data_IF_969669128466
#
_entry.id   IF_969669128466
#
_cell.length_a   1.000
_cell.length_b   1.000
_cell.length_c   1.000
_cell.angle_alpha   90.00
_cell.angle_beta   90.00
_cell.angle_gamma   90.00
#
_symmetry.space_group_name_H-M   'P 1'
#
loop_
_entity.id
_entity.type
_entity.pdbx_description
1 polymer ?
#
# COMPACT_ATOMS: atom_id res chain seq x y z
N UNK A 1 12.16 15.32 12.93
CA UNK A 1 11.06 14.78 12.55
C UNK A 1 11.62 13.09 12.32
N UNK A 2 10.89 12.31 12.69
CA UNK A 2 11.47 10.81 12.40
C UNK A 2 10.25 10.30 11.32
N UNK A 3 10.46 9.62 10.05
CA UNK A 3 10.28 9.60 8.83
C UNK A 3 9.81 7.59 8.93
N UNK A 4 10.01 7.36 10.47
CA UNK A 4 9.96 5.98 10.03
C UNK A 4 9.24 5.88 10.91
N UNK A 5 8.72 6.33 12.05
CA UNK A 5 7.22 6.35 13.20
C UNK A 5 6.25 7.22 11.99
N UNK A 6 6.34 7.70 10.95
CA UNK A 6 5.42 8.30 10.26
C UNK A 6 4.93 7.24 9.21
N UNK A 7 5.65 6.77 9.38
CA UNK A 7 5.77 5.47 8.45
C UNK A 7 5.27 4.48 8.89
N UNK A 8 5.33 4.47 10.11
CA UNK A 8 4.54 3.63 11.10
C UNK A 8 3.47 3.26 11.42
N UNK A 9 3.10 4.85 11.97
CA UNK A 9 1.53 5.14 12.20
C UNK A 9 0.78 5.08 10.89
N UNK A 10 1.16 5.61 9.87
CA UNK A 10 0.64 5.19 8.36
C UNK A 10 0.16 4.19 8.34
N UNK A 11 1.16 3.08 8.65
CA UNK A 11 0.78 1.53 8.16
C UNK A 11 0.07 0.97 9.20
N UNK A 12 -0.20 1.18 10.05
CA UNK A 12 -1.12 0.71 11.25
C UNK A 12 -2.51 1.73 11.70
N UNK A 13 -2.06 2.67 11.19
CA UNK A 13 -3.78 3.63 11.78
C UNK A 13 -4.64 3.97 10.40
N UNK A 14 -3.67 4.00 8.79
CA UNK A 14 -3.92 4.73 8.30
C UNK A 14 -5.02 3.67 7.38
N UNK A 15 -6.25 4.07 6.37
CA UNK A 15 -6.72 2.52 5.72
C UNK A 15 -5.99 3.78 4.44
N UNK A 16 -5.20 2.53 3.60
CA UNK A 16 -4.94 3.17 2.45
C UNK A 16 -5.47 3.30 1.58
N UNK A 17 -5.56 4.59 1.20
CA UNK A 17 -7.03 4.70 0.05
C UNK A 17 -6.20 4.81 -1.10
N UNK A 18 -6.81 3.96 -1.92
CA UNK A 18 -6.33 3.56 -3.39
C UNK A 18 -6.79 5.15 -4.19
N UNK A 19 -5.94 5.82 -3.77
CA UNK A 19 -6.38 7.37 -3.70
C UNK A 19 -4.97 7.99 -5.02
N UNK A 20 -5.28 8.33 -5.99
CA UNK A 20 -3.94 8.35 -7.15
C UNK A 20 -2.77 7.54 -7.33
N UNK A 21 -2.92 6.82 -7.88
CA UNK A 21 -2.84 6.26 -9.32
C UNK A 21 -0.53 6.99 -9.41
N UNK A 22 -0.46 7.88 -8.74
CA UNK A 22 0.90 8.84 -9.49
C UNK A 22 2.10 8.61 -7.79
N UNK A 23 2.25 7.58 -6.97
CA UNK A 23 3.19 7.40 -6.30
C UNK A 23 2.88 6.31 -5.47
N UNK A 24 4.08 5.74 -6.21
CA UNK A 24 5.04 4.45 -5.64
C UNK A 24 4.86 3.75 -4.10
N UNK A 25 4.27 4.83 -3.41
CA UNK A 25 3.63 4.34 -1.78
C UNK A 25 2.38 4.43 -1.20
N UNK A 26 2.29 3.55 -0.56
CA UNK A 26 0.56 3.69 0.24
C UNK A 26 0.29 4.79 0.59
N UNK A 27 -0.77 5.99 -0.39
CA UNK A 27 -0.96 7.13 -0.18
C UNK A 27 -2.13 7.04 0.74
N UNK A 28 -1.58 7.00 2.09
CA UNK A 28 -2.63 7.34 3.17
C UNK A 28 -3.18 8.73 2.83
N UNK A 29 -4.72 8.50 2.88
CA UNK A 29 -5.45 10.17 2.90
C UNK A 29 -4.91 10.85 3.99
N UNK A 30 -4.48 12.14 3.44
CA UNK A 30 -3.51 13.22 3.86
C UNK A 30 -2.53 13.23 5.58
N UNK A 31 -1.62 13.80 4.79
CA UNK A 31 -0.76 13.62 6.56
C UNK A 31 -1.78 14.27 7.42
N UNK A 32 -2.00 13.46 9.04
CA UNK A 32 -2.77 13.66 9.65
C UNK A 32 -2.26 15.34 10.63
N UNK A 33 -3.03 15.84 9.89
CA UNK A 33 -3.10 17.19 10.23
C UNK A 33 -2.85 17.60 11.81
N UNK A 34 -2.85 16.41 12.70
CA UNK A 34 -2.09 16.38 14.18
C UNK A 34 -1.01 15.63 14.30
N UNK A 35 0.35 16.29 15.02
CA UNK A 35 1.43 15.43 15.22
C UNK A 35 1.50 15.27 16.81
N UNK A 36 0.23 15.27 17.06
CA UNK A 36 -0.35 15.43 18.49
C UNK A 36 -0.81 13.87 19.01
N UNK A 37 -0.12 12.65 18.68
CA UNK A 37 -0.26 11.24 18.72
C UNK A 37 0.67 10.07 19.93
N UNK A 38 0.35 9.53 20.78
CA UNK A 38 1.03 8.69 21.29
C UNK A 38 0.29 7.29 20.93
N UNK A 39 1.01 5.96 20.55
CA UNK A 39 0.74 5.12 20.45
C UNK A 39 2.02 3.76 20.97
N UNK A 40 1.66 3.16 21.87
CA UNK A 40 2.19 2.16 22.89
C UNK A 40 1.61 1.03 22.73
N UNK A 41 2.14 -0.07 21.75
CA UNK A 41 1.74 -1.19 21.60
C UNK A 41 2.18 -2.03 22.79
N UNK A 42 1.43 -3.13 23.48
CA UNK A 42 1.84 -3.70 24.37
C UNK A 42 1.59 -5.51 23.88
N UNK A 43 1.88 -6.89 24.52
CA UNK A 43 1.34 -7.85 24.24
C UNK A 43 -0.37 -8.23 23.92
N UNK A 44 -0.80 -7.42 25.13
CA UNK A 44 -2.35 -7.56 25.93
C UNK A 44 -3.00 -6.34 25.54
N UNK A 45 -2.73 -5.24 25.22
CA UNK A 45 -3.06 -4.07 25.16
C UNK A 45 -2.49 -3.23 24.41
N UNK A 46 -3.67 -2.13 23.79
CA UNK A 46 -3.13 -1.04 23.10
C UNK A 46 -3.34 0.42 23.91
N UNK A 47 -2.17 1.38 24.17
CA UNK A 47 -2.73 2.60 25.00
C UNK A 47 -2.06 3.89 23.94
N UNK A 48 -3.46 4.66 23.42
CA UNK A 48 -2.95 5.82 22.59
C UNK A 48 -3.37 6.93 23.66
N UNK A 49 -2.71 7.79 22.92
CA UNK A 49 -2.98 9.41 23.38
C UNK A 49 -3.55 10.24 21.83
N UNK A 50 -4.18 10.81 21.97
CA UNK A 50 -4.64 11.56 20.87
C UNK A 50 -5.21 12.90 20.88
N UNK A 51 -5.35 13.69 20.17
CA UNK A 51 -6.21 14.71 19.65
C UNK A 51 -7.75 13.83 19.91
N UNK A 52 -8.59 15.18 19.27
CA UNK A 52 -10.32 14.69 19.12
C UNK A 52 -10.26 14.43 17.27
N UNK A 53 -9.29 15.54 17.09
CA UNK A 53 -8.99 15.04 15.32
C UNK A 53 -8.13 14.00 15.18
N UNK A 54 -7.17 13.40 15.86
CA UNK A 54 -6.79 12.11 15.81
C UNK A 54 -7.75 11.08 15.89
N UNK A 55 -8.28 11.16 16.57
CA UNK A 55 -9.61 9.93 16.97
C UNK A 55 -10.39 9.81 15.98
N UNK A 56 -10.97 10.79 15.29
CA UNK A 56 -12.04 11.15 13.61
C UNK A 56 -10.81 10.39 13.05
N UNK A 57 -9.83 10.53 12.83
CA UNK A 57 -9.17 9.91 11.75
C UNK A 57 -8.71 8.57 11.88
N UNK A 58 -8.32 7.87 13.14
CA UNK A 58 -7.55 6.85 13.34
C UNK A 58 -8.42 5.51 14.30
N UNK A 59 -9.70 6.25 14.63
CA UNK A 59 -10.93 5.81 15.30
C UNK A 59 -11.01 4.12 14.63
N UNK A 60 -11.80 4.39 13.72
CA UNK A 60 -11.94 2.92 12.96
C UNK A 60 -10.86 1.81 12.16
N UNK A 61 -9.65 2.38 12.50
CA UNK A 61 -8.43 1.03 12.16
C UNK A 61 -8.21 0.82 13.96
N UNK A 62 -8.36 1.83 14.86
CA UNK A 62 -7.94 1.52 16.10
C UNK A 62 -8.69 0.49 16.76
N UNK A 63 -9.92 0.91 16.54
CA UNK A 63 -11.09 -0.41 16.87
C UNK A 63 -10.76 -1.89 16.66
N UNK A 64 -9.89 -2.41 15.38
CA UNK A 64 -9.70 -3.33 14.61
C UNK A 64 -9.00 -4.32 15.56
N UNK A 65 -8.25 -3.67 16.50
CA UNK A 65 -7.27 -4.40 17.43
C UNK A 65 -7.80 -4.17 18.90
N UNK A 66 -8.09 -5.71 19.22
CA UNK A 66 -8.33 -6.27 20.64
C UNK A 66 -7.73 -5.45 21.60
N UNK A 67 -8.55 -5.15 22.86
CA UNK A 67 -8.24 -4.04 24.22
C UNK A 67 -7.06 -2.90 23.54
N UNK A 68 -7.62 -2.11 23.15
CA UNK A 68 -7.40 -1.09 23.09
C UNK A 68 -8.10 0.24 23.88
N UNK A 69 -7.08 0.87 24.59
CA UNK A 69 -7.38 2.09 25.14
C UNK A 69 -7.22 3.42 24.30
N UNK A 70 -7.83 4.26 24.73
CA UNK A 70 -7.57 5.66 23.78
C UNK A 70 -8.15 6.85 24.73
N UNK A 71 -7.31 7.23 25.30
CA UNK A 71 -7.05 8.89 25.25
C UNK A 71 -7.20 9.86 24.89
N UNK A 72 -8.48 11.09 24.39
CA UNK A 72 -8.42 11.73 24.11
C UNK A 72 -8.56 13.35 24.90
N UNK A 73 -7.58 14.39 23.87
CA UNK A 73 -7.67 15.57 24.43
C UNK A 73 -8.53 16.10 23.64
N UNK A 74 -9.46 16.87 24.07
CA UNK A 74 -10.27 17.78 23.53
C UNK A 74 -10.02 19.25 23.91
N UNK A 75 -9.04 19.99 23.36
CA UNK A 75 -8.81 21.43 23.53
C UNK A 75 -10.65 21.94 22.82
N UNK A 76 -10.90 22.95 23.83
CA UNK A 76 -11.84 23.56 23.70
C UNK A 76 -11.19 24.99 22.63
N UNK A 77 -11.88 25.77 22.71
CA UNK A 77 -11.51 27.10 21.62
C UNK A 77 -10.45 27.88 21.90
N UNK A 78 -10.33 27.46 23.50
CA UNK A 78 -9.00 28.03 24.25
C UNK A 78 -8.24 27.43 24.48
N UNK A 79 -7.53 26.11 24.03
CA UNK A 79 -6.88 24.91 24.61
C UNK A 79 -5.70 25.44 24.51
N UNK A 80 -4.63 25.53 25.80
CA UNK A 80 -3.04 26.13 25.92
C UNK A 80 -2.50 24.74 25.26
N UNK A 81 -1.71 25.00 24.47
CA UNK A 81 -0.40 23.82 23.80
C UNK A 81 0.00 23.39 24.72
N UNK A 82 0.72 24.21 25.80
CA UNK A 82 1.40 23.79 26.71
C UNK A 82 0.49 22.52 28.12
N UNK A 83 -0.65 22.45 27.56
CA UNK A 83 -1.75 21.66 29.02
C UNK A 83 -2.06 20.03 27.86
N UNK A 84 -1.69 19.88 26.78
CA UNK A 84 -1.58 19.53 25.72
C UNK A 84 -0.24 18.57 25.96
N UNK A 85 0.97 18.99 25.81
CA UNK A 85 2.42 18.47 26.17
C UNK A 85 2.35 18.03 27.33
N UNK A 86 1.95 18.46 28.19
CA UNK A 86 2.10 17.89 29.67
C UNK A 86 0.77 16.91 29.97
N UNK A 87 -0.05 16.52 29.69
CA UNK A 87 -1.01 15.71 29.59
C UNK A 87 -0.22 14.58 28.50
N UNK A 88 0.21 14.65 27.10
CA UNK A 88 0.86 13.67 26.56
C UNK A 88 2.05 12.89 27.22
N UNK A 89 2.71 14.09 28.31
CA UNK A 89 3.97 13.60 28.56
C UNK A 89 3.61 12.81 29.93
N UNK A 90 2.62 13.23 30.81
CA UNK A 90 1.62 12.19 31.98
C UNK A 90 1.31 10.81 31.66
N UNK A 91 0.72 10.60 30.67
CA UNK A 91 0.08 9.56 29.42
C UNK A 91 1.18 8.72 29.20
N UNK A 92 2.27 9.30 28.67
CA UNK A 92 3.65 8.44 28.23
C UNK A 92 4.32 8.37 29.57
N UNK A 93 4.46 8.19 30.74
CA UNK A 93 4.94 8.10 32.25
C UNK A 93 3.75 6.64 32.19
N UNK A 94 2.82 7.13 32.25
CA UNK A 94 1.65 5.77 32.88
C UNK A 94 1.88 4.79 31.86
N UNK A 95 1.92 4.72 30.21
CA UNK A 95 2.06 3.61 29.38
C UNK A 95 3.28 3.10 29.75
N UNK A 96 4.42 3.66 29.82
CA UNK A 96 6.10 2.93 29.81
C UNK A 96 5.89 2.26 31.66
N UNK A 97 5.25 3.06 32.55
CA UNK A 97 5.69 2.76 33.67
C UNK A 97 6.12 1.29 34.24
N UNK A 98 5.46 0.37 33.57
CA UNK A 98 5.34 -1.16 33.78
C UNK A 98 6.22 -2.22 32.45
N UNK A 99 6.75 -1.21 31.65
CA UNK A 99 7.68 -1.46 30.84
C UNK A 99 9.44 -1.56 31.18
N UNK A 100 9.37 -2.75 30.99
CA UNK A 100 11.46 -2.95 31.20
C UNK A 100 12.09 -2.55 30.18
N UNK A 101 11.58 -2.68 29.18
CA UNK A 101 12.19 -2.61 27.69
C UNK A 101 11.25 -1.91 26.75
N UNK A 102 11.50 -0.22 25.88
CA UNK A 102 11.08 -0.15 24.73
C UNK A 102 11.43 -0.23 23.70
N UNK A 103 10.38 -0.60 22.94
CA UNK A 103 11.79 -0.62 20.93
C UNK A 103 10.76 0.50 20.67
N UNK A 104 12.06 1.44 19.70
CA UNK A 104 11.92 2.57 19.11
C UNK A 104 12.52 2.47 17.26
N UNK A 105 11.62 3.24 16.60
CA UNK A 105 12.36 3.07 14.84
C UNK A 105 12.89 4.69 15.17
N UNK A 106 14.66 4.34 15.93
CA UNK A 106 15.35 5.61 15.43
C UNK A 106 16.47 5.42 14.47
N UNK A 107 17.04 4.04 13.86
CA UNK A 107 18.04 4.49 12.78
C UNK A 107 17.04 4.44 11.52
N UNK A 108 17.24 5.39 10.96
CA UNK A 108 17.09 5.81 9.38
C UNK A 108 17.43 5.26 8.22
N UNK A 109 18.99 4.55 8.64
CA UNK A 109 19.29 3.64 7.25
C UNK A 109 18.90 2.47 7.32
N UNK A 110 18.44 2.08 8.03
CA UNK A 110 17.82 0.69 7.84
C UNK A 110 18.94 -0.47 8.22
N UNK A 111 20.24 -0.25 7.82
CA UNK A 111 21.32 -1.34 8.42
C UNK A 111 21.63 -0.77 9.71
N UNK A 112 20.88 -1.41 10.62
CA UNK A 112 21.36 -1.79 12.17
C UNK A 112 22.08 -2.82 12.16
N UNK A 113 23.46 -2.08 11.88
CA UNK A 113 25.01 -2.72 12.43
C UNK A 113 24.69 -2.50 13.71
N UNK A 114 24.76 -3.58 14.77
CA UNK A 114 25.18 -3.96 16.13
C UNK A 114 25.91 -3.02 16.47
N UNK A 115 26.18 -1.68 17.20
CA UNK A 115 26.84 -0.93 17.47
C UNK A 115 27.10 0.61 17.60
N UNK A 116 26.32 0.69 16.21
CA UNK A 116 26.07 2.47 15.53
C UNK A 116 25.52 3.28 16.60
N UNK A 117 25.89 4.18 17.80
CA UNK A 117 25.39 4.56 18.62
C UNK A 117 25.06 6.25 18.43
N UNK A 118 25.61 6.62 17.43
CA UNK A 118 24.99 7.83 16.82
C UNK A 118 23.67 8.26 16.32
N UNK A 119 22.77 6.91 16.38
CA UNK A 119 21.39 7.06 16.15
C UNK A 119 20.48 7.32 17.57
N UNK A 120 21.11 6.46 17.98
CA UNK A 120 20.44 6.75 19.82
C UNK A 120 20.69 7.65 20.85
N UNK A 121 21.70 8.52 20.13
CA UNK A 121 22.09 9.98 20.74
C UNK A 121 21.20 10.99 19.95
N UNK A 122 20.72 10.60 18.66
CA UNK A 122 19.89 11.69 18.18
C UNK A 122 18.21 11.06 18.95
N UNK A 123 18.22 10.05 18.61
CA UNK A 123 16.94 9.61 19.95
C UNK A 123 16.98 10.34 21.05
N UNK A 124 17.55 10.05 21.79
CA UNK A 124 17.57 10.96 22.93
C UNK A 124 17.68 12.38 23.07
N UNK A 125 17.57 12.80 22.06
CA UNK A 125 17.63 14.03 21.65
C UNK A 125 16.57 14.45 21.17
N UNK A 126 15.35 14.30 21.41
CA UNK A 126 13.93 14.30 21.05
C UNK A 126 13.46 14.84 21.80
N UNK A 127 12.43 16.33 21.37
CA UNK A 127 12.20 16.82 22.67
C UNK A 127 11.33 16.32 23.74
N UNK A 128 10.18 15.30 23.33
CA UNK A 128 9.52 14.36 24.49
C UNK A 128 10.43 13.20 25.27
N UNK A 129 11.71 12.93 24.86
CA UNK A 129 12.51 12.27 25.47
C UNK A 129 13.19 13.15 26.84
N UNK A 130 13.65 14.12 26.02
CA UNK A 130 14.48 14.87 26.84
C UNK A 130 13.35 15.54 28.11
N UNK A 131 12.30 15.80 28.03
CA UNK A 131 11.33 16.02 28.54
C UNK A 131 10.84 14.82 30.13
N UNK A 132 11.10 13.58 28.87
CA UNK A 132 10.69 13.14 30.22
C UNK A 132 11.50 12.68 30.93
N UNK A 133 12.98 12.39 30.29
CA UNK A 133 14.36 12.46 31.23
C UNK A 133 14.29 13.37 32.14
N UNK A 134 14.08 14.71 32.04
CA UNK A 134 13.96 16.08 33.04
C UNK A 134 13.21 15.99 33.81
N UNK A 135 12.01 15.35 33.51
CA UNK A 135 10.77 15.45 34.66
C UNK A 135 11.02 13.89 35.50
N UNK A 136 11.48 12.90 35.01
CA UNK A 136 12.08 12.12 36.29
C UNK A 136 13.38 12.56 37.23
N UNK A 137 14.42 13.75 37.27
CA UNK A 137 15.27 14.19 37.82
C UNK A 137 14.24 15.14 38.86
N UNK A 138 13.46 15.99 38.98
CA UNK A 138 12.83 16.38 39.53
C UNK A 138 11.40 15.79 40.20
N UNK A 139 11.08 14.33 40.24
CA UNK A 139 10.07 13.42 40.97
C UNK A 139 10.76 13.07 42.16
N UNK A 140 11.57 13.67 43.67
CA UNK A 140 11.49 13.65 44.99
C UNK A 140 12.48 11.88 45.58
N UNK A 141 12.48 11.33 44.90
CA UNK A 141 12.81 10.14 45.07
C UNK A 141 13.57 9.05 44.01
N UNK A 142 14.90 8.97 44.41
CA UNK A 142 16.06 8.32 44.35
C UNK A 142 16.06 7.83 42.75
N UNK A 143 17.33 8.31 42.24
CA UNK A 143 17.56 7.42 41.15
C UNK A 143 18.29 6.07 41.36
N UNK A 144 16.95 5.45 40.80
CA UNK A 144 17.81 4.02 40.83
C UNK A 144 17.43 3.93 39.15
N UNK A 145 18.23 3.91 38.95
CA UNK A 145 18.55 3.61 37.18
C UNK A 145 18.01 2.39 36.83
N UNK A 146 17.89 1.66 37.95
CA UNK A 146 17.37 -0.14 37.28
C UNK A 146 15.66 0.72 36.74
N UNK A 147 15.48 1.38 37.42
CA UNK A 147 13.44 1.52 36.45
C UNK A 147 13.10 1.99 35.41
N UNK A 148 14.41 2.98 34.51
CA UNK A 148 14.35 3.51 33.33
C UNK A 148 14.49 2.25 32.33
N UNK A 149 12.77 1.88 31.29
CA UNK A 149 12.69 0.97 30.59
C UNK A 149 14.32 0.80 29.31
N UNK A 150 14.81 -0.09 29.13
CA UNK A 150 16.14 0.26 28.27
C UNK A 150 15.42 0.17 26.95
N UNK A 151 16.15 0.69 26.35
CA UNK A 151 15.73 1.25 24.67
C UNK A 151 16.35 0.25 23.69
N UNK A 152 15.84 -0.34 22.60
CA UNK A 152 16.06 -0.77 21.79
C UNK A 152 15.85 -0.65 20.61
N UNK A 153 16.48 -1.07 19.15
CA UNK A 153 16.35 -0.39 17.67
C UNK A 153 15.10 -1.33 17.30
N UNK A 154 13.95 -0.74 16.44
CA UNK A 154 12.88 -1.31 15.78
C UNK A 154 12.91 -0.99 14.25
N UNK A 155 13.74 -0.28 14.26
CA UNK A 155 13.64 0.09 12.82
C UNK A 155 13.82 -0.90 11.51
N UNK A 156 14.30 -1.77 11.63
CA UNK A 156 14.93 -2.88 10.89
C UNK A 156 13.75 -3.26 10.69
N UNK A 157 12.68 -4.00 11.50
CA UNK A 157 11.48 -4.20 11.76
C UNK A 157 10.61 -3.99 11.47
N UNK A 158 10.19 -2.56 11.27
CA UNK A 158 9.42 -1.61 10.55
C UNK A 158 9.45 -1.26 8.94
N UNK A 159 10.97 -1.59 8.87
CA UNK A 159 10.96 -1.43 8.17
C UNK A 159 10.47 -3.09 6.42
N UNK A 160 11.28 -3.87 7.46
CA UNK A 160 10.85 -5.33 6.94
C UNK A 160 9.18 -5.63 6.80
N UNK A 161 8.40 -4.96 7.22
CA UNK A 161 6.66 -5.27 7.85
C UNK A 161 6.40 -4.03 7.00
N UNK A 162 6.32 -3.04 6.45
CA UNK A 162 6.32 -2.29 5.34
C UNK A 162 6.83 -2.11 4.01
N UNK A 163 7.47 -3.65 3.88
CA UNK A 163 7.25 -4.68 2.39
C UNK A 163 6.37 -5.26 2.22
N UNK A 164 5.55 -5.72 3.09
CA UNK A 164 4.45 -6.33 3.07
C UNK A 164 3.14 -5.70 2.86
N UNK A 165 2.37 -6.00 1.86
CA UNK A 165 0.80 -5.82 1.89
C UNK A 165 0.38 -5.27 2.78
N UNK A 166 -0.48 -4.18 3.58
CA UNK A 166 -1.12 -4.24 4.45
C UNK A 166 -2.22 -4.94 4.94
N UNK A 167 -2.54 -6.15 5.42
CA UNK A 167 -3.35 -6.67 5.53
C UNK A 167 -5.08 -6.90 5.78
N UNK A 168 -4.80 -5.33 6.33
CA UNK A 168 -6.48 -4.61 6.40
C UNK A 168 -6.91 -3.93 4.91
N UNK A 169 -5.66 -3.67 3.96
CA UNK A 169 -6.40 -3.28 2.71
C UNK A 169 -5.79 -4.03 1.47
N UNK A 170 -5.37 -5.16 1.86
CA UNK A 170 -4.83 -6.13 1.01
C UNK A 170 -6.04 -6.88 0.17
N UNK A 171 -7.63 -6.89 0.96
CA UNK A 171 -8.56 -7.41 0.58
C UNK A 171 -9.38 -6.32 -0.67
N UNK A 172 -9.27 -5.23 0.06
CA UNK A 172 -9.76 -4.02 -0.65
C UNK A 172 -9.06 -3.64 -2.15
N UNK A 173 -7.55 -3.81 -2.02
CA UNK A 173 -6.61 -3.35 -3.50
C UNK A 173 -6.63 -4.69 -3.84
N UNK A 174 -6.95 -6.19 -3.76
CA UNK A 174 -6.80 -6.78 -4.48
C UNK A 174 -8.36 -6.94 -5.20
N UNK A 175 -9.48 -6.81 -4.61
CA UNK A 175 -10.61 -7.05 -5.52
C UNK A 175 -10.83 -6.14 -5.95
N UNK A 176 -10.32 -4.47 -5.79
CA UNK A 176 -10.55 -3.38 -6.33
C UNK A 176 -9.95 -3.27 -8.18
N UNK A 177 -8.65 -3.55 -7.95
CA UNK A 177 -7.54 -3.70 -9.12
C UNK A 177 -8.05 -5.08 -9.77
N UNK A 178 -8.83 -6.41 -9.24
CA UNK A 178 -8.96 -7.52 -10.06
C UNK A 178 -10.02 -7.19 -10.80
N UNK A 179 -10.93 -5.85 -10.09
CA UNK A 179 -12.27 -6.19 -11.00
C UNK A 179 -12.25 -5.30 -11.84
N UNK A 180 -11.42 -4.04 -11.83
CA UNK A 180 -10.69 -2.82 -12.92
C UNK A 180 -10.25 -3.95 -14.25
N UNK A 181 -9.27 -5.15 -13.76
CA UNK A 181 -8.41 -5.85 -14.63
C UNK A 181 -9.74 -6.73 -15.14
N UNK A 182 -10.44 -7.41 -14.87
CA UNK A 182 -11.55 -7.82 -15.59
C UNK A 182 -12.53 -7.17 -16.40
N UNK A 183 -12.83 -5.98 -15.61
CA UNK A 183 -13.91 -5.11 -16.49
C UNK A 183 -12.94 -4.26 -17.92
N UNK A 184 -11.35 -4.39 -17.94
CA UNK A 184 -10.77 -4.41 -19.42
C UNK A 184 -10.28 -5.74 -19.85
N UNK A 185 -10.62 -6.81 -19.51
CA UNK A 185 -10.63 -7.87 -19.90
C UNK A 185 -12.03 -8.24 -20.84
N UNK A 186 -13.23 -7.88 -20.16
CA UNK A 186 -14.40 -7.93 -20.77
C UNK A 186 -14.58 -6.46 -21.93
N UNK A 187 -14.14 -5.76 -22.09
CA UNK A 187 -14.17 -4.68 -23.08
C UNK A 187 -13.76 -5.39 -24.35
N UNK A 188 -12.16 -5.86 -24.18
CA UNK A 188 -11.79 -7.05 -25.43
C UNK A 188 -12.71 -7.68 -26.08
N UNK A 189 -13.70 -8.68 -25.00
CA UNK A 189 -14.21 -9.57 -25.71
C UNK A 189 -15.84 -8.84 -26.19
N UNK A 190 -16.01 -7.49 -25.45
CA UNK A 190 -17.32 -6.80 -26.04
C UNK A 190 -16.78 -6.48 -27.71
N UNK A 191 -15.31 -5.76 -28.06
CA UNK A 191 -15.00 -5.44 -29.14
C UNK A 191 -15.02 -6.66 -29.89
N UNK A 192 -14.55 -8.26 -29.76
CA UNK A 192 -14.80 -9.00 -31.04
C UNK A 192 -15.95 -9.11 -31.05
N UNK A 193 -17.13 -9.14 -30.17
CA UNK A 193 -18.57 -9.41 -30.13
C UNK A 193 -19.60 -8.29 -31.21
N UNK A 194 -18.93 -6.92 -30.94
CA UNK A 194 -19.47 -5.99 -31.49
C UNK A 194 -18.84 -6.42 -32.63
N UNK A 195 -17.58 -6.23 -32.88
CA UNK A 195 -16.59 -6.49 -34.19
C UNK A 195 -16.83 -7.56 -35.17
N UNK A 196 -17.97 -8.32 -34.65
CA UNK A 196 -18.22 -10.02 -35.76
C UNK A 196 -18.57 -9.46 -37.08
N UNK A 197 -18.36 -8.31 -37.66
CA UNK A 197 -18.64 -8.41 -39.28
C UNK A 197 -17.57 -7.29 -39.76
N UNK A 198 -16.10 -6.70 -38.86
CA UNK A 198 -15.23 -5.94 -39.54
C UNK A 198 -13.87 -7.01 -39.44
N UNK A 199 -13.21 -6.59 -39.84
CA UNK A 199 -11.59 -6.99 -39.87
C UNK A 199 -10.64 -6.56 -38.71
N UNK A 200 -11.11 -6.58 -37.21
CA UNK A 200 -10.00 -6.29 -36.66
C UNK A 200 -9.04 -6.86 -36.11
N UNK A 201 -7.86 -6.01 -36.14
CA UNK A 201 -6.65 -6.06 -35.79
C UNK A 201 -6.29 -6.20 -34.02
N UNK A 202 -5.25 -7.62 -34.02
CA UNK A 202 -4.82 -7.70 -32.89
C UNK A 202 -4.40 -6.47 -31.72
N UNK A 203 -4.28 -5.32 -32.40
CA UNK A 203 -4.00 -4.11 -31.65
C UNK A 203 -5.08 -3.70 -31.19
N UNK A 204 -6.06 -3.32 -31.75
CA UNK A 204 -7.61 -2.92 -31.88
C UNK A 204 -8.59 -3.79 -30.60
N UNK A 205 -8.41 -5.45 -30.58
CA UNK A 205 -8.68 -6.01 -29.42
C UNK A 205 -8.13 -5.84 -28.24
N UNK A 206 -6.82 -6.22 -28.14
CA UNK A 206 -6.13 -5.65 -27.11
C UNK A 206 -5.99 -4.16 -26.10
N UNK A 207 -6.22 -3.41 -26.85
CA UNK A 207 -5.82 -2.01 -26.40
C UNK A 207 -6.57 -1.29 -25.37
N UNK A 208 -7.83 -1.81 -24.62
CA UNK A 208 -8.33 -1.69 -23.12
C UNK A 208 -7.41 -2.59 -22.05
N UNK A 209 -6.86 -3.53 -22.27
CA UNK A 209 -5.68 -4.43 -21.49
C UNK A 209 -4.30 -3.30 -21.76
N UNK A 210 -4.29 -3.02 -22.60
CA UNK A 210 -3.21 -2.38 -23.05
C UNK A 210 -3.61 -0.93 -22.05
N UNK A 211 -4.16 0.03 -22.57
CA UNK A 211 -4.48 1.24 -21.57
C UNK A 211 -4.38 0.96 -20.17
N UNK A 212 -5.51 0.05 -19.70
CA UNK A 212 -4.96 0.00 -18.32
C UNK A 212 -3.88 -0.66 -17.77
N UNK A 213 -3.03 -0.97 -18.91
CA UNK A 213 -1.08 -1.59 -18.45
C UNK A 213 -0.55 -0.41 -18.30
N UNK A 214 -0.27 0.43 -19.25
CA UNK A 214 0.12 1.79 -19.29
C UNK A 214 -0.05 2.73 -18.46
N UNK A 215 -1.38 2.92 -18.04
CA UNK A 215 -1.65 3.47 -17.27
C UNK A 215 -1.03 3.19 -15.49
N UNK A 216 -1.09 1.95 -15.59
CA UNK A 216 -0.50 1.76 -13.86
C UNK A 216 0.84 1.45 -14.60
N UNK A 217 1.74 1.50 -15.66
CA UNK A 217 2.97 1.57 -15.39
C UNK A 217 3.50 3.09 -15.39
N UNK A 218 2.73 4.24 -15.56
CA UNK A 218 2.65 5.94 -15.09
C UNK A 218 2.60 5.89 -13.79
N UNK A 219 1.83 5.23 -12.98
CA UNK A 219 1.38 4.95 -11.38
C UNK A 219 2.62 4.71 -10.86
N UNK A 220 3.00 3.00 -11.34
CA UNK A 220 4.51 2.44 -10.56
C UNK A 220 5.68 3.01 -10.74
N UNK A 221 5.77 4.29 -11.59
CA UNK A 221 6.65 5.08 -12.16
C UNK A 221 8.42 3.99 -12.40
N UNK A 222 8.22 2.94 -12.87
CA UNK A 222 9.54 1.82 -12.86
C UNK A 222 8.67 0.94 -14.18
N UNK A 223 9.66 0.82 -15.51
CA UNK A 223 9.12 -0.33 -16.40
C UNK A 223 9.85 -1.34 -15.60
N UNK A 224 8.62 -2.32 -14.75
CA UNK A 224 8.05 -3.80 -14.26
C UNK A 224 8.78 -4.53 -15.51
N UNK A 225 9.52 -5.63 -15.17
CA UNK A 225 9.87 -6.53 -16.19
C UNK A 225 8.55 -7.25 -16.52
N UNK A 226 7.31 -6.85 -16.16
CA UNK A 226 6.59 -7.59 -16.85
C UNK A 226 5.80 -7.10 -17.72
N UNK A 227 5.81 -8.57 -18.83
CA UNK A 227 5.34 -8.97 -19.94
C UNK A 227 3.95 -7.81 -20.41
N UNK A 228 3.76 -6.73 -21.27
CA UNK A 228 2.86 -6.11 -21.82
C UNK A 228 1.86 -7.10 -21.94
N UNK A 229 0.69 -6.87 -22.01
CA UNK A 229 -1.24 -7.61 -22.67
C UNK A 229 -0.63 -7.79 -24.29
N UNK A 230 -1.24 -8.89 -24.31
CA UNK A 230 -0.89 -9.86 -26.45
C UNK A 230 -2.17 -10.16 -26.53
N UNK A 231 -2.60 -9.84 -27.98
CA UNK A 231 -3.83 -10.78 -28.29
C UNK A 231 -2.71 -11.46 -29.57
N UNK A 232 -3.07 -12.43 -30.00
CA UNK A 232 -2.42 -13.52 -31.11
C UNK A 232 -3.71 -14.03 -31.61
N UNK A 233 -3.56 -14.05 -33.18
CA UNK A 233 -4.46 -14.88 -33.84
C UNK A 233 -4.47 -16.12 -34.48
N UNK A 234 -5.12 -17.29 -34.82
CA UNK A 234 -4.53 -18.20 -35.40
C UNK A 234 -2.99 -18.88 -35.30
N UNK A 235 -2.39 -18.71 -36.14
CA UNK A 235 -1.02 -19.13 -36.25
C UNK A 235 0.34 -18.84 -35.26
N UNK A 236 0.01 -17.17 -35.29
CA UNK A 236 0.58 -16.51 -34.48
C UNK A 236 0.44 -16.78 -32.65
N UNK A 237 -0.64 -17.46 -32.26
CA UNK A 237 -0.66 -18.52 -30.80
C UNK A 237 0.79 -19.43 -31.02
N UNK A 238 1.23 -19.73 -31.69
CA UNK A 238 2.12 -20.60 -31.84
C UNK A 238 3.10 -20.29 -30.81
N UNK A 239 4.60 -21.12 -30.07
CA UNK A 239 5.39 -20.90 -29.07
C UNK A 239 6.41 -20.23 -29.49
N UNK A 240 6.79 -19.93 -30.55
CA UNK A 240 7.75 -19.50 -31.29
C UNK A 240 7.60 -17.46 -31.38
N UNK A 241 6.19 -17.33 -31.60
CA UNK A 241 5.60 -16.01 -31.67
C UNK A 241 5.35 -15.37 -30.02
N UNK A 242 5.13 -16.36 -29.35
CA UNK A 242 4.48 -16.23 -27.86
C UNK A 242 5.48 -15.84 -26.91
N UNK A 243 6.52 -16.00 -27.11
CA UNK A 243 8.25 -15.51 -26.74
C UNK A 243 8.39 -14.18 -27.52
N UNK A 244 8.58 -13.79 -28.54
CA UNK A 244 8.80 -12.57 -29.17
C UNK A 244 7.96 -11.62 -28.91
N UNK A 245 6.28 -11.56 -28.70
CA UNK A 245 5.44 -10.52 -28.35
C UNK A 245 5.52 -10.14 -27.09
N UNK A 246 6.80 -10.42 -26.37
CA UNK A 246 7.10 -10.14 -24.86
C UNK A 246 7.62 -8.60 -25.53
N UNK A 247 8.68 -8.85 -26.12
CA UNK A 247 9.51 -7.27 -26.44
C UNK A 247 8.80 -6.32 -27.04
N UNK A 248 7.86 -6.39 -28.02
CA UNK A 248 7.43 -4.98 -28.15
C UNK A 248 5.75 -5.04 -28.73
N UNK A 249 5.50 -3.87 -28.61
CA UNK A 249 3.46 -4.04 -29.04
C UNK A 249 3.76 -4.65 -30.29
N UNK A 250 3.61 -5.88 -30.23
CA UNK A 250 3.20 -6.52 -32.09
C UNK A 250 2.60 -5.69 -33.19
N UNK A 251 3.99 -5.46 -34.05
CA UNK A 251 3.96 -5.09 -35.32
C UNK A 251 3.42 -5.80 -36.10
N UNK A 252 2.86 -6.60 -35.88
CA UNK A 252 1.92 -7.80 -36.84
C UNK A 252 1.43 -7.22 -37.93
N UNK A 253 1.60 -7.44 -38.98
CA UNK A 253 1.30 -6.49 -40.12
C UNK A 253 -0.16 -7.39 -40.18
N UNK A 254 -0.90 -5.81 -40.57
CA UNK A 254 -2.54 -5.69 -40.91
C UNK A 254 -2.87 -7.11 -41.71
N UNK A 255 -3.45 -8.47 -41.20
CA UNK A 255 -3.95 -9.40 -41.16
C UNK A 255 -5.45 -9.50 -41.36
N UNK A 256 -5.99 -8.10 -41.49
CA UNK A 256 -7.90 -8.25 -41.33
C UNK A 256 -8.11 -9.04 -42.07
N UNK A 257 -7.31 -9.14 -43.24
CA UNK A 257 -8.20 -10.58 -44.10
C UNK A 257 -8.02 -12.11 -43.95
N UNK A 258 -7.41 -12.30 -43.01
CA UNK A 258 -7.56 -13.88 -42.58
C UNK A 258 -8.49 -14.45 -41.82
N UNK A 259 -9.16 -15.46 -41.90
CA UNK A 259 -10.03 -16.39 -41.62
C UNK A 259 -9.30 -17.00 -40.05
N UNK A 260 -9.50 -16.89 -38.77
CA UNK A 260 -8.44 -17.71 -37.37
C UNK A 260 -10.15 -17.84 -36.81
N UNK A 261 -9.91 -19.21 -36.80
CA UNK A 261 -10.74 -20.16 -35.92
C UNK A 261 -10.31 -19.94 -34.08
N UNK A 262 -9.52 -19.19 -34.01
CA UNK A 262 -9.23 -18.97 -32.18
C UNK A 262 -8.24 -17.69 -32.17
N UNK A 263 -8.37 -16.93 -31.04
CA UNK A 263 -8.02 -15.77 -30.32
C UNK A 263 -7.34 -16.41 -29.18
N UNK A 264 -6.11 -15.52 -28.68
CA UNK A 264 -5.54 -16.35 -27.94
C UNK A 264 -5.45 -14.20 -26.68
N UNK A 265 -5.68 -14.02 -25.68
CA UNK A 265 -5.15 -13.01 -25.25
C UNK A 265 -4.78 -13.04 -23.46
N UNK A 266 -3.70 -12.59 -23.54
CA UNK A 266 -3.00 -12.25 -22.46
C UNK A 266 -3.58 -11.00 -21.87
N UNK A 267 -3.73 -10.65 -20.44
CA UNK A 267 -3.89 -9.98 -19.81
C UNK A 267 -2.60 -9.62 -18.45
N UNK A 268 -1.89 -8.99 -18.24
CA UNK A 268 -1.30 -8.32 -16.97
C UNK A 268 -1.44 -7.20 -16.41
N UNK A 269 -1.87 -7.35 -14.85
CA UNK A 269 -2.21 -6.56 -13.98
C UNK A 269 -0.57 -6.17 -13.20
N UNK A 270 -0.22 -4.90 -13.34
CA UNK A 270 0.95 -4.29 -12.69
C UNK A 270 0.53 -4.30 -10.83
N UNK A 271 -0.93 -3.81 -10.88
CA UNK A 271 -1.19 -3.36 -9.21
C UNK A 271 -1.30 -4.00 -8.69
N UNK A 272 -1.91 -5.79 -9.02
CA UNK A 272 -1.92 -6.78 -8.67
C UNK A 272 -1.31 -8.05 -8.72
N UNK A 273 -0.20 -7.55 -9.56
CA UNK A 273 1.19 -8.72 -9.78
C UNK A 273 0.76 -10.09 -10.71
N UNK A 274 -0.71 -10.18 -11.10
CA UNK A 274 -1.12 -11.28 -11.63
C UNK A 274 -1.10 -11.33 -13.35
N UNK A 275 -1.50 -12.27 -13.59
CA UNK A 275 -1.66 -12.35 -15.22
C UNK A 275 -2.46 -13.06 -15.28
N UNK A 276 -3.62 -13.47 -16.80
CA UNK A 276 -4.69 -13.97 -17.20
C UNK A 276 -4.19 -14.27 -18.51
N UNK A 277 -4.11 -15.53 -18.59
CA UNK A 277 -4.24 -15.86 -20.26
C UNK A 277 -5.48 -16.55 -20.34
N UNK A 278 -6.39 -16.29 -21.75
CA UNK A 278 -7.62 -17.32 -22.07
C UNK A 278 -7.60 -17.14 -23.98
N UNK A 279 -8.06 -18.47 -24.23
CA UNK A 279 -8.51 -18.73 -25.57
C UNK A 279 -9.65 -18.80 -25.90
N UNK A 280 -10.21 -17.98 -27.21
CA UNK A 280 -11.71 -17.72 -27.33
C UNK A 280 -11.23 -18.45 -29.20
N UNK A 281 -12.75 -19.24 -29.32
CA UNK A 281 -12.79 -19.93 -30.00
C UNK A 281 -13.92 -19.09 -30.83
N UNK A 282 -13.31 -18.63 -32.78
CA UNK A 282 -14.40 -18.15 -33.32
C UNK A 282 -14.89 -18.95 -34.44
N UNK A 283 -16.14 -18.49 -34.55
CA UNK A 283 -17.11 -19.60 -35.79
C UNK A 283 -17.39 -18.45 -36.41
N UNK A 284 -17.42 -19.02 -37.99
CA UNK A 284 -17.98 -18.10 -39.07
C UNK A 284 -19.54 -17.97 -38.57
N UNK A 285 -20.44 -17.00 -38.70
CA UNK A 285 -21.59 -16.73 -38.83
C UNK A 285 -22.12 -17.72 -39.72
N UNK A 286 -23.14 -18.34 -39.62
CA UNK A 286 -23.91 -19.51 -40.69
C UNK A 286 -24.85 -18.58 -41.15
N UNK A 287 -24.34 -17.67 -42.17
CA UNK A 287 -25.89 -17.24 -42.62
C UNK A 287 -26.61 -18.03 -43.33
N UNK A 288 -28.16 -18.11 -42.37
CA UNK A 288 -29.59 -18.41 -42.37
C UNK A 288 -29.80 -17.76 -43.58
N UNK A 289 -29.24 -17.29 -44.66
CA UNK A 289 -29.68 -17.62 -46.11
C UNK A 289 -30.45 -18.81 -46.89
N UNK A 290 -31.32 -19.23 -46.00
CA UNK A 290 -32.10 -20.57 -46.49
C UNK A 290 -33.34 -20.01 -47.01
N UNK A 291 -33.39 -20.17 -48.31
CA UNK A 291 -34.47 -20.34 -48.92
C UNK A 291 -36.04 -20.66 -48.20
N UNK A 292 -36.99 -19.51 -48.85
CA UNK A 292 -38.26 -20.05 -48.51
C UNK A 292 -39.13 -20.05 -49.88
#
# INVERSE_FOLDING_TARGET
>A
FNSLCSKAVKYLCLKSVSGNVSNKRLSYIDEPESEEFVLVIKPRKIECFCTNENVLSYLETLLVFNNVIVYHYDSGKDGDVSECDDLKLKFLRKFIASCHQISLPYNTSGQSTEGDHSDLKSCVSWPLIQSFVFNFDTCENQLDFSRTPKVADFSAQIIKLCKYPDALNFEDHIVKNTLTFCWAFENCLRRIETGLGECMSPKEIIEPLYSYFRHAEICEGKHFRSRPPVALLGQDSCQKTYTNASSTPNDAEDRSKETFFHILIRGTSLLSHFYCTRTYFTAPKIDNSGSL
#
